data_IF_599024161096
#
_entry.id   IF_599024161096
#
_cell.length_a   1.000
_cell.length_b   1.000
_cell.length_c   1.000
_cell.angle_alpha   90.00
_cell.angle_beta   90.00
_cell.angle_gamma   90.00
#
_symmetry.space_group_name_H-M   'P 1'
#
loop_
_entity.id
_entity.type
_entity.pdbx_description
1 polymer ?
#
# COMPACT_ATOMS: atom_id res chain seq x y z
N UNK A 1 1.70 14.08 -14.23
CA UNK A 1 0.16 13.31 -14.37
C UNK A 1 1.04 11.97 -13.16
N UNK A 2 0.05 12.24 -12.21
CA UNK A 2 0.62 11.17 -10.91
C UNK A 2 0.57 9.80 -11.19
N UNK A 3 1.76 8.99 -11.17
CA UNK A 3 2.36 7.65 -11.32
C UNK A 3 1.23 7.06 -9.56
N UNK A 4 0.37 6.40 -10.56
CA UNK A 4 -0.85 5.33 -9.26
C UNK A 4 0.02 4.27 -8.64
N UNK A 5 -0.44 4.37 -7.52
CA UNK A 5 0.77 3.27 -6.58
C UNK A 5 0.03 2.94 -5.84
N UNK A 6 0.21 1.36 -5.39
CA UNK A 6 -0.42 0.93 -4.25
C UNK A 6 0.44 0.49 -3.20
N UNK A 7 -0.15 0.41 -2.22
CA UNK A 7 0.72 0.16 -1.32
C UNK A 7 0.65 -1.31 -0.36
N UNK A 8 1.92 -2.38 -0.12
CA UNK A 8 1.30 -3.92 0.81
C UNK A 8 2.29 -3.52 1.65
N UNK A 9 1.59 -4.58 2.72
CA UNK A 9 1.93 -4.48 4.00
C UNK A 9 2.11 -6.51 3.83
N UNK A 10 3.48 -6.93 4.28
CA UNK A 10 3.77 -8.08 4.26
C UNK A 10 2.96 -9.03 3.09
N UNK A 11 2.85 -8.44 2.30
CA UNK A 11 2.21 -8.88 1.10
C UNK A 11 0.72 -8.48 1.32
N UNK A 12 0.59 -7.73 1.60
CA UNK A 12 -1.00 -7.60 1.83
C UNK A 12 -1.25 -6.28 1.03
N UNK A 13 -1.69 -5.89 0.39
CA UNK A 13 -2.12 -4.31 -0.36
C UNK A 13 -3.12 -3.88 0.54
N UNK A 14 -2.81 -2.90 1.20
CA UNK A 14 -3.44 -1.81 1.87
C UNK A 14 -4.38 -0.58 1.22
N UNK A 15 -5.51 -0.87 0.97
CA UNK A 15 -6.24 0.41 0.13
C UNK A 15 -6.19 1.64 0.59
N UNK A 16 -5.75 3.09 0.00
CA UNK A 16 -5.46 4.10 0.63
C UNK A 16 -5.94 4.78 1.68
N UNK A 17 -7.35 4.69 1.64
CA UNK A 17 -8.15 5.10 3.05
C UNK A 17 -7.83 4.67 4.33
N UNK A 18 -7.34 3.33 4.22
CA UNK A 18 -6.51 3.30 5.75
C UNK A 18 -4.91 2.80 5.95
N UNK A 19 -4.95 3.93 5.39
CA UNK A 19 -3.42 4.08 5.71
C UNK A 19 -3.39 4.57 7.02
N UNK A 20 -3.89 5.54 7.70
CA UNK A 20 -4.00 5.97 8.42
C UNK A 20 -4.32 5.16 10.14
N UNK A 21 -5.01 3.94 9.18
CA UNK A 21 -5.18 2.56 10.38
C UNK A 21 -4.52 1.52 10.26
N UNK A 22 -3.14 2.03 9.22
CA UNK A 22 -2.59 0.53 9.32
C UNK A 22 -1.30 0.59 10.09
N UNK A 23 -1.42 0.56 11.60
CA UNK A 23 -0.21 0.17 11.89
C UNK A 23 0.69 -0.82 11.60
N UNK A 24 2.24 -0.11 11.66
CA UNK A 24 3.50 -0.57 11.47
C UNK A 24 4.03 -1.56 12.82
N UNK A 25 4.75 -2.56 12.25
CA UNK A 25 5.73 -2.91 13.57
C UNK A 25 6.98 -2.78 13.18
N UNK A 26 7.58 -2.51 14.20
CA UNK A 26 9.32 -3.60 13.28
C UNK A 26 9.60 -4.80 12.80
N UNK A 27 9.85 -5.01 11.59
CA UNK A 27 10.29 -6.29 10.91
C UNK A 27 9.43 -6.27 9.91
N UNK A 28 8.31 -5.44 10.11
CA UNK A 28 7.16 -5.46 8.66
C UNK A 28 7.77 -4.96 7.43
N UNK A 29 7.08 -6.03 5.80
CA UNK A 29 7.61 -5.37 4.48
C UNK A 29 7.02 -4.80 3.91
N UNK A 30 7.28 -3.27 4.04
CA UNK A 30 6.75 -2.34 2.87
C UNK A 30 6.89 -2.61 1.35
N UNK A 31 5.85 -2.75 0.49
CA UNK A 31 6.15 -3.15 -0.88
C UNK A 31 5.10 -1.41 -1.53
N UNK A 32 5.92 -0.87 -2.05
CA UNK A 32 5.47 0.04 -3.36
C UNK A 32 4.99 -0.46 -4.52
N UNK A 33 3.80 -0.64 -5.18
CA UNK A 33 3.85 -1.86 -6.48
C UNK A 33 3.17 -0.60 -7.74
N UNK A 34 3.68 -0.86 -8.87
CA UNK A 34 2.32 0.05 -9.74
C UNK A 34 1.04 -0.59 -9.94
N UNK A 35 0.28 0.32 -9.43
CA UNK A 35 -1.26 0.34 -9.58
C UNK A 35 -1.36 0.31 -11.02
N UNK A 36 -2.01 -1.10 -11.17
CA UNK A 36 -2.71 -1.40 -12.61
C UNK A 36 -4.68 -1.12 -12.89
N UNK A 37 -4.48 0.22 -12.67
CA UNK A 37 -6.18 0.61 -12.39
C UNK A 37 -7.09 -0.07 -13.27
N UNK A 38 -8.18 -0.31 -12.56
CA UNK A 38 -8.93 1.07 -11.68
C UNK A 38 -10.50 1.18 -11.76
N UNK A 39 -11.11 1.70 -10.77
CA UNK A 39 -12.39 2.24 -10.35
C UNK A 39 -12.85 1.28 -8.68
#
# INVERSE_FOLDING_TARGET
>A
AGRRVAVAVNRQVVVRSRYDETELSEGDRIEILEAVGGG
#
